data_IF_997210267335
#
_entry.id   IF_997210267335
#
_cell.length_a   1.000
_cell.length_b   1.000
_cell.length_c   1.000
_cell.angle_alpha   90.00
_cell.angle_beta   90.00
_cell.angle_gamma   90.00
#
_symmetry.space_group_name_H-M   'P 1'
#
loop_
_entity.id
_entity.type
_entity.pdbx_description
1 polymer ?
#
# COMPACT_ATOMS: atom_id res chain seq x y z
N UNK A 1 -12.32 -50.50 -0.72
CA UNK A 1 -11.45 -49.59 0.52
C UNK A 1 -10.19 -49.14 0.17
N UNK A 2 -9.32 -49.86 -0.12
CA UNK A 2 -7.94 -49.22 -0.80
C UNK A 2 -8.03 -48.16 -2.07
N UNK A 3 -8.97 -48.26 -2.87
CA UNK A 3 -9.00 -47.80 -4.00
C UNK A 3 -9.51 -45.93 -3.43
N UNK A 4 -10.49 -45.91 -2.86
CA UNK A 4 -11.33 -44.94 -2.39
C UNK A 4 -10.09 -44.50 -1.49
N UNK A 5 -9.57 -44.65 -0.74
CA UNK A 5 -8.65 -44.05 0.19
C UNK A 5 -7.09 -43.46 -0.89
N UNK A 6 -6.84 -43.91 -1.71
CA UNK A 6 -5.81 -43.66 -2.74
C UNK A 6 -6.39 -42.30 -3.59
N UNK A 7 -8.00 -42.37 -3.56
CA UNK A 7 -8.68 -40.99 -4.27
C UNK A 7 -8.38 -39.82 -3.58
N UNK A 8 -8.90 -40.23 -2.22
CA UNK A 8 -9.34 -39.34 -1.32
C UNK A 8 -7.71 -38.86 -0.74
N UNK A 9 -6.48 -39.69 -1.25
CA UNK A 9 -5.08 -38.97 -0.46
C UNK A 9 -4.61 -38.11 -1.81
N UNK A 10 -5.06 -38.58 -2.56
CA UNK A 10 -5.08 -37.76 -4.85
C UNK A 10 -5.52 -36.14 -4.33
N UNK A 11 -6.77 -36.29 -4.03
CA UNK A 11 -7.16 -35.02 -3.47
C UNK A 11 -6.94 -34.21 -2.73
N UNK A 12 -6.76 -34.60 -1.78
CA UNK A 12 -6.05 -33.64 -1.11
C UNK A 12 -4.40 -33.53 -1.12
N UNK A 13 -3.52 -34.28 -1.68
CA UNK A 13 -2.56 -33.62 -2.32
C UNK A 13 -2.40 -32.27 -3.62
N UNK A 14 -3.68 -32.83 -4.48
CA UNK A 14 -4.05 -31.80 -5.49
C UNK A 14 -4.49 -30.56 -4.85
N UNK A 15 -5.49 -30.70 -3.76
CA UNK A 15 -5.75 -29.56 -2.70
C UNK A 15 -4.34 -28.73 -2.32
N UNK A 16 -3.83 -29.34 -1.77
CA UNK A 16 -2.44 -28.79 -1.20
C UNK A 16 -1.68 -27.62 -2.13
N UNK A 17 -1.33 -28.98 -3.50
CA UNK A 17 -0.49 -28.02 -4.59
C UNK A 17 -1.23 -27.09 -4.61
N UNK A 18 -3.10 -26.78 -5.02
CA UNK A 18 -3.80 -25.64 -5.39
C UNK A 18 -3.34 -24.74 -4.35
N UNK A 19 -3.23 -24.82 -3.33
CA UNK A 19 -3.29 -24.05 -1.81
C UNK A 19 -1.82 -23.35 -2.44
N UNK A 20 -0.97 -23.73 -2.43
CA UNK A 20 0.49 -23.75 -2.36
C UNK A 20 0.90 -22.87 -3.92
N UNK A 21 0.39 -23.39 -5.22
CA UNK A 21 0.34 -22.53 -6.01
C UNK A 21 -0.71 -20.83 -6.13
N UNK A 22 -1.77 -21.10 -5.22
CA UNK A 22 -2.36 -20.30 -5.31
C UNK A 22 -1.48 -18.91 -4.35
N UNK A 23 -0.62 -19.59 -3.13
CA UNK A 23 -0.17 -18.53 -2.26
C UNK A 23 1.41 -18.31 -2.55
N UNK A 24 1.79 -18.91 -3.72
CA UNK A 24 3.22 -18.62 -4.09
C UNK A 24 3.30 -17.60 -5.30
N UNK A 25 2.18 -18.22 -6.13
CA UNK A 25 2.30 -17.46 -7.27
C UNK A 25 1.38 -16.82 -7.78
N UNK A 26 0.07 -16.72 -6.94
CA UNK A 26 -0.82 -15.94 -7.71
C UNK A 26 -0.84 -14.53 -6.67
N UNK A 27 -0.59 -15.29 -4.88
CA UNK A 27 -1.04 -13.86 -4.12
C UNK A 27 -0.18 -12.69 -4.23
N UNK A 28 1.58 -13.06 -4.57
CA UNK A 28 2.42 -12.05 -4.54
C UNK A 28 2.09 -10.63 -5.88
N UNK A 29 1.61 -11.63 -7.29
CA UNK A 29 0.99 -11.23 -8.50
C UNK A 29 -0.47 -10.30 -7.84
N UNK A 30 -1.24 -10.44 -7.32
CA UNK A 30 -2.82 -9.71 -6.83
C UNK A 30 -2.54 -8.52 -5.55
N UNK A 31 -1.54 -9.07 -4.75
CA UNK A 31 -1.26 -8.81 -3.72
C UNK A 31 0.42 -8.59 -3.62
N UNK A 32 1.01 -6.77 -4.46
CA UNK A 32 2.34 -7.36 -4.64
C UNK A 32 2.61 -6.66 -2.95
N UNK A 33 4.14 -6.96 -2.68
CA UNK A 33 4.89 -6.89 -1.18
C UNK A 33 6.52 -5.90 -2.03
N UNK A 34 6.64 -5.08 -2.19
CA UNK A 34 7.67 -4.53 -2.49
C UNK A 34 8.22 -3.69 -1.85
N UNK A 35 9.50 -3.28 -1.43
CA UNK A 35 10.05 -1.84 -1.57
C UNK A 35 9.87 -2.19 0.48
N UNK A 36 9.36 -3.46 1.29
CA UNK A 36 9.03 -3.36 2.75
C UNK A 36 9.87 -2.97 3.48
N UNK A 37 11.07 -2.87 3.47
CA UNK A 37 12.30 -2.21 4.59
C UNK A 37 11.74 -0.55 4.20
N UNK A 38 11.63 -0.32 3.06
CA UNK A 38 11.34 1.44 3.47
C UNK A 38 9.70 1.67 3.46
N UNK A 39 8.93 0.76 2.91
CA UNK A 39 7.79 1.11 3.41
C UNK A 39 7.59 0.98 5.53
N UNK A 40 8.31 -0.14 6.04
CA UNK A 40 8.49 -0.34 7.29
C UNK A 40 9.27 1.27 7.86
N UNK A 41 10.36 1.38 7.15
CA UNK A 41 11.09 2.73 7.92
C UNK A 41 10.29 3.56 8.11
N UNK A 42 9.77 4.16 7.02
CA UNK A 42 9.03 5.62 7.04
C UNK A 42 7.59 5.76 7.55
N UNK A 43 6.40 4.15 7.62
CA UNK A 43 5.75 4.17 8.26
C UNK A 43 5.82 4.30 9.91
N UNK A 44 6.56 3.60 10.52
CA UNK A 44 7.51 3.82 11.78
C UNK A 44 8.04 5.41 12.27
N UNK A 45 8.72 5.62 11.27
CA UNK A 45 9.07 7.14 11.36
C UNK A 45 8.31 8.44 11.14
N UNK A 46 7.00 8.18 10.53
CA UNK A 46 5.82 8.87 10.45
C UNK A 46 4.51 8.27 11.36
N UNK A 47 5.10 7.57 12.72
CA UNK A 47 3.64 6.53 13.43
C UNK A 47 3.07 6.12 12.62
N UNK A 48 3.00 5.85 11.25
CA UNK A 48 1.93 4.96 10.68
C UNK A 48 1.54 3.58 10.72
N UNK A 49 0.93 2.75 10.36
CA UNK A 49 0.88 1.53 10.16
C UNK A 49 1.42 1.10 8.75
N UNK A 50 2.07 -0.12 8.62
CA UNK A 50 2.79 -0.11 7.60
C UNK A 50 1.75 -0.84 6.33
N UNK A 51 0.63 -1.23 7.28
CA UNK A 51 -0.60 -1.85 6.41
C UNK A 51 -1.18 -0.83 5.45
N UNK A 52 -1.56 0.50 6.31
CA UNK A 52 -1.91 1.25 6.00
C UNK A 52 -1.35 1.74 4.54
N UNK A 53 0.37 2.48 4.47
CA UNK A 53 1.16 2.32 3.18
C UNK A 53 1.04 1.66 2.24
N UNK A 54 1.25 0.48 2.05
CA UNK A 54 0.81 -0.93 1.64
C UNK A 54 -0.22 -0.49 1.11
N UNK A 55 -1.70 -0.23 1.66
CA UNK A 55 -2.69 0.41 0.87
C UNK A 55 -3.10 1.23 0.18
N UNK A 56 -2.51 1.96 0.73
CA UNK A 56 -1.94 3.67 -0.30
C UNK A 56 -1.26 3.59 -1.61
N UNK A 57 0.08 2.49 -1.26
CA UNK A 57 0.75 2.49 -2.45
C UNK A 57 0.06 1.26 -3.80
N UNK A 58 -0.55 0.26 -2.75
CA UNK A 58 -1.30 -0.64 -3.87
C UNK A 58 -2.54 0.08 -4.80
N UNK A 59 -3.73 0.99 -3.70
CA UNK A 59 -4.71 2.02 -4.85
C UNK A 59 -4.13 2.82 -5.87
N UNK A 60 -3.15 3.36 -5.44
CA UNK A 60 -1.89 4.53 -6.47
C UNK A 60 -1.20 4.11 -7.30
N UNK A 61 -0.76 3.37 -7.25
CA UNK A 61 0.80 2.79 -8.78
C UNK A 61 0.85 0.85 -8.97
N UNK A 62 -0.25 0.37 -8.20
CA UNK A 62 -0.09 -0.93 -7.48
C UNK A 62 1.46 -1.82 -7.98
N UNK A 63 2.07 -0.70 -6.71
CA UNK A 63 3.61 -1.27 -6.74
C UNK A 63 4.49 -0.31 -8.17
N UNK A 64 3.67 -0.40 -8.93
CA UNK A 64 4.34 0.44 -10.00
C UNK A 64 5.70 1.79 -9.41
N UNK A 65 6.71 1.62 -9.44
CA UNK A 65 7.66 2.58 -8.93
C UNK A 65 7.84 3.81 -10.35
N UNK A 66 7.52 3.73 -11.85
CA UNK A 66 7.49 4.79 -12.69
C UNK A 66 6.16 4.82 -13.00
N UNK A 67 5.05 4.47 -12.12
CA UNK A 67 3.63 5.47 -12.62
C UNK A 67 3.63 6.52 -12.75
N UNK A 68 3.11 6.88 -13.91
CA UNK A 68 2.82 8.61 -13.99
C UNK A 68 1.15 8.93 -14.49
N UNK A 69 0.43 9.71 -13.58
CA UNK A 69 -1.27 10.02 -13.47
C UNK A 69 -0.87 11.24 -14.85
N UNK A 70 -2.52 11.07 -15.30
CA UNK A 70 -2.94 11.72 -16.21
C UNK A 70 -2.83 13.52 -15.42
N UNK A 71 -3.12 13.72 -14.42
CA UNK A 71 -2.30 14.67 -13.89
C UNK A 71 -1.19 14.97 -13.06
N UNK A 72 -0.27 14.52 -13.31
CA UNK A 72 1.05 14.17 -12.96
C UNK A 72 1.56 13.68 -11.66
N UNK A 73 0.96 13.92 -11.30
CA UNK A 73 1.22 12.66 -10.00
C UNK A 73 2.15 11.53 -10.50
N UNK A 74 3.12 11.12 -9.42
CA UNK A 74 4.49 10.30 -9.94
C UNK A 74 4.95 9.48 -8.35
N UNK A 75 5.48 8.04 -9.40
CA UNK A 75 5.62 7.01 -8.50
C UNK A 75 4.81 6.23 -7.66
N UNK A 76 5.38 5.38 -6.63
CA UNK A 76 4.81 4.46 -5.66
C UNK A 76 3.47 5.09 -4.65
N UNK A 77 3.58 6.56 -4.66
CA UNK A 77 2.36 6.90 -3.46
C UNK A 77 1.79 8.44 -4.51
N UNK A 78 1.76 8.30 -5.82
CA UNK A 78 1.17 9.36 -6.51
C UNK A 78 1.41 10.10 -6.23
N UNK A 79 2.39 11.00 -5.98
CA UNK A 79 2.54 12.27 -5.03
C UNK A 79 2.79 13.26 -6.40
N UNK A 80 2.20 14.63 -6.35
CA UNK A 80 1.95 15.87 -7.69
C UNK A 80 3.76 16.67 -7.34
N UNK A 81 4.56 17.33 -8.36
CA UNK A 81 5.67 18.04 -7.80
C UNK A 81 5.40 19.09 -6.83
N UNK A 82 4.21 19.74 -6.96
CA UNK A 82 3.49 21.10 -6.07
C UNK A 82 3.36 20.33 -4.57
N UNK A 83 2.78 19.07 -4.35
CA UNK A 83 2.89 18.30 -2.93
C UNK A 83 4.25 17.50 -2.86
N UNK A 84 4.80 17.84 -3.34
CA UNK A 84 6.93 17.00 -3.38
C UNK A 84 7.48 17.88 -2.80
N UNK A 85 7.72 19.20 -3.35
CA UNK A 85 8.26 20.16 -3.24
C UNK A 85 7.60 20.70 -2.30
N UNK A 86 6.53 20.86 -2.02
CA UNK A 86 6.19 21.69 -0.28
C UNK A 86 6.43 20.92 0.63
N UNK A 87 6.04 19.31 0.55
CA UNK A 87 6.75 18.62 1.29
C UNK A 87 7.94 18.32 2.37
N UNK A 88 8.81 18.66 0.87
CA UNK A 88 10.05 18.53 1.16
C UNK A 88 10.93 19.89 1.64
N UNK A 89 10.06 21.37 1.58
CA UNK A 89 10.62 22.09 2.53
C UNK A 89 10.01 22.09 3.36
N UNK A 90 8.91 21.67 3.65
CA UNK A 90 8.40 21.32 5.14
C UNK A 90 9.50 20.29 6.11
N UNK A 91 9.86 20.07 5.59
CA UNK A 91 10.77 18.43 6.39
C UNK A 91 11.79 19.07 5.71
N UNK A 92 12.56 20.16 5.44
CA UNK A 92 13.61 20.57 5.23
C UNK A 92 14.84 20.49 3.98
N UNK A 93 14.27 19.33 3.65
CA UNK A 93 15.03 19.01 2.53
C UNK A 93 14.88 19.74 1.31
N UNK A 94 16.21 19.78 0.41
CA UNK A 94 16.45 20.45 -0.82
C UNK A 94 15.53 20.14 -2.23
N UNK A 95 14.55 20.83 -2.55
CA UNK A 95 13.57 20.56 -3.35
C UNK A 95 14.47 19.77 -4.34
N UNK A 96 15.77 20.48 -4.58
CA UNK A 96 16.43 20.20 -6.42
C UNK A 96 17.00 18.67 -5.78
N UNK A 97 17.08 18.00 -4.56
CA UNK A 97 17.38 16.63 -4.61
C UNK A 97 16.14 15.60 -4.69
N UNK A 98 14.88 15.96 -4.49
CA UNK A 98 13.64 15.40 -4.88
C UNK A 98 13.52 14.51 -6.25
N UNK A 99 13.52 13.37 -6.23
CA UNK A 99 13.20 12.57 -7.27
C UNK A 99 12.27 11.94 -6.94
N UNK A 100 10.99 11.75 -6.99
CA UNK A 100 9.81 11.59 -6.86
C UNK A 100 9.31 9.95 -7.54
N UNK A 101 10.48 9.46 -8.46
CA UNK A 101 10.60 8.36 -9.20
C UNK A 101 11.30 8.01 -8.66
N UNK A 102 11.92 7.81 -7.45
CA UNK A 102 13.02 6.95 -6.71
C UNK A 102 11.77 6.05 -5.26
N UNK A 103 12.00 5.30 -5.31
CA UNK A 103 11.19 4.79 -4.30
C UNK A 103 11.36 5.22 -2.74
N UNK A 104 12.23 5.26 -2.28
CA UNK A 104 12.18 5.85 -0.66
C UNK A 104 12.27 7.34 -0.88
N UNK A 105 12.46 8.09 -1.67
CA UNK A 105 11.84 9.56 -1.42
C UNK A 105 10.49 9.68 -1.84
N UNK A 106 9.74 9.07 -2.65
CA UNK A 106 8.52 8.53 -2.91
C UNK A 106 7.60 8.16 -1.55
N UNK A 107 7.89 7.27 -1.10
CA UNK A 107 7.14 6.57 -0.07
C UNK A 107 7.69 7.54 1.46
N UNK A 108 8.73 8.18 2.18
CA UNK A 108 8.98 8.73 2.43
C UNK A 108 8.12 10.05 2.60
N UNK A 109 8.33 11.05 0.92
CA UNK A 109 7.03 12.03 1.34
C UNK A 109 5.83 11.78 1.31
N UNK A 110 5.44 10.62 0.93
CA UNK A 110 4.28 9.77 0.97
C UNK A 110 3.37 9.91 2.72
N UNK A 111 4.47 9.16 3.34
CA UNK A 111 4.48 9.25 4.64
C UNK A 111 4.11 10.39 5.35
N UNK A 112 5.19 10.86 5.31
CA UNK A 112 5.23 12.68 5.65
C UNK A 112 3.63 13.34 5.32
N UNK A 113 3.62 13.30 4.19
CA UNK A 113 1.95 13.75 3.61
C UNK A 113 1.10 13.27 4.42
N UNK A 114 0.67 12.21 4.56
CA UNK A 114 -0.20 11.19 4.91
C UNK A 114 -0.21 11.38 6.56
N UNK A 115 0.42 11.44 7.19
CA UNK A 115 1.32 11.93 8.64
C UNK A 115 0.42 13.20 8.78
N UNK A 116 1.14 13.93 7.85
CA UNK A 116 0.06 15.68 7.85
C UNK A 116 -1.07 15.48 8.44
N UNK A 117 -1.80 15.14 6.75
CA UNK A 117 -3.25 14.90 6.59
C UNK A 117 -3.69 14.53 8.13
N UNK A 118 -3.12 13.44 8.51
CA UNK A 118 -3.99 13.05 9.65
C UNK A 118 -3.88 13.79 11.10
N UNK A 119 -2.60 14.49 11.11
CA UNK A 119 -2.65 15.82 11.78
C UNK A 119 -3.62 16.68 11.72
N UNK A 120 -3.64 17.20 10.77
CA UNK A 120 -4.53 17.98 9.97
C UNK A 120 -5.69 18.02 10.58
N UNK A 121 -6.77 16.57 10.12
CA UNK A 121 -7.86 16.22 10.80
C UNK A 121 -8.48 15.09 11.69
N UNK A 122 -7.25 15.77 12.74
CA UNK A 122 -7.78 15.54 14.30
C UNK A 122 -7.74 13.98 14.38
N UNK A 123 -6.79 13.20 13.41
CA UNK A 123 -6.20 12.01 13.77
C UNK A 123 -7.61 11.08 12.44
N UNK A 124 -8.68 11.59 12.23
CA UNK A 124 -9.38 10.82 11.54
C UNK A 124 -8.93 10.40 10.22
N UNK A 125 -8.88 9.53 9.93
CA UNK A 125 -8.02 8.54 8.59
C UNK A 125 -8.81 9.00 7.31
N UNK A 126 -10.36 8.69 7.23
CA UNK A 126 -11.42 8.99 6.40
C UNK A 126 -10.87 10.08 6.28
N UNK A 127 -10.85 11.02 6.65
CA UNK A 127 -10.87 12.66 6.62
C UNK A 127 -9.53 12.56 5.97
N UNK A 128 -8.77 12.07 6.10
CA UNK A 128 -7.15 12.08 6.11
C UNK A 128 -7.01 11.51 4.34
N UNK A 129 -7.50 10.71 4.15
CA UNK A 129 -7.33 9.86 2.93
C UNK A 129 -8.13 10.66 1.97
N UNK A 130 -9.43 11.34 2.04
CA UNK A 130 -10.16 12.01 1.25
C UNK A 130 -9.52 13.63 0.70
N UNK A 131 -8.27 13.53 1.88
CA UNK A 131 -7.32 15.38 1.74
C UNK A 131 -6.41 14.34 0.88
N UNK A 132 -6.15 13.34 1.11
CA UNK A 132 -5.01 12.71 0.26
C UNK A 132 -5.10 12.78 -1.52
N UNK A 133 -6.19 12.13 -2.28
CA UNK A 133 -6.76 12.09 -2.93
C UNK A 133 -7.73 13.45 -3.22
N UNK A 134 -8.13 14.22 -2.38
CA UNK A 134 -8.88 15.33 -3.41
C UNK A 134 -8.21 16.73 -2.90
N UNK A 135 -7.06 16.62 -2.50
CA UNK A 135 -6.63 17.86 -1.73
C UNK A 135 -7.28 18.10 -0.43
N UNK A 136 -6.70 18.94 0.57
CA UNK A 136 -6.90 18.74 1.71
C UNK A 136 -7.70 20.56 1.55
N UNK A 137 -7.38 21.19 1.36
CA UNK A 137 -8.40 22.02 0.62
C UNK A 137 -9.65 22.23 0.49
N UNK A 138 -10.03 20.90 -0.30
CA UNK A 138 -11.21 20.76 -0.66
C UNK A 138 -11.97 20.41 0.61
N UNK A 139 -11.04 18.97 1.25
CA UNK A 139 -11.98 18.64 2.79
C UNK A 139 -12.22 19.43 3.72
N UNK A 140 -11.28 20.64 3.77
CA UNK A 140 -11.54 21.49 4.59
C UNK A 140 -12.56 22.41 4.24
N UNK A 141 -13.23 22.55 3.05
CA UNK A 141 -14.64 22.78 2.59
C UNK A 141 -15.59 22.35 3.42
N UNK A 142 -15.10 20.99 2.68
CA UNK A 142 -16.59 20.06 3.17
C UNK A 142 -16.86 19.48 4.56
N UNK A 143 -15.94 20.10 5.35
CA UNK A 143 -15.77 19.80 6.61
C UNK A 143 -16.56 20.81 7.77
N UNK A 144 -16.61 22.42 6.75
CA UNK A 144 -16.83 23.47 6.79
C UNK A 144 -18.77 24.08 6.61
N UNK A 145 -19.19 22.65 5.81
CA UNK A 145 -20.34 22.54 5.51
C UNK A 145 -21.23 21.43 6.34
N UNK A 146 -22.26 22.10 6.76
CA UNK A 146 -23.14 21.13 7.93
C UNK A 146 -23.99 20.14 6.77
N UNK A 147 -24.49 19.85 5.48
CA UNK A 147 -24.69 19.01 4.63
C UNK A 147 -23.29 17.92 4.57
N UNK A 148 -22.03 18.06 5.22
CA UNK A 148 -21.02 16.95 4.29
C UNK A 148 -20.73 16.89 5.61
N UNK A 149 -20.29 17.63 6.80
CA UNK A 149 -20.09 17.45 8.27
C UNK A 149 -20.68 18.10 9.24
N UNK A 150 -21.15 16.92 10.77
CA UNK A 150 -21.95 17.86 11.66
C UNK A 150 -20.73 17.85 12.82
N UNK A 151 -19.76 17.82 12.64
CA UNK A 151 -18.86 18.07 13.75
C UNK A 151 -18.12 18.65 13.16
N UNK A 152 -18.00 18.91 11.73
CA UNK A 152 -16.43 19.62 11.58
C UNK A 152 -15.18 19.04 11.28
N UNK A 153 -15.19 17.64 11.62
CA UNK A 153 -14.08 16.46 11.63
C UNK A 153 -14.28 15.18 11.06
N UNK A 154 -15.47 14.97 11.20
CA UNK A 154 -15.77 13.61 10.28
C UNK A 154 -16.67 13.94 9.33
N UNK A 155 -15.93 13.75 7.62
CA UNK A 155 -17.00 13.49 6.32
C UNK A 155 -18.37 12.67 6.96
N UNK A 156 -19.26 13.05 6.77
CA UNK A 156 -20.54 12.11 6.44
C UNK A 156 -20.43 11.90 5.13
N UNK A 157 -20.66 12.56 4.64
CA UNK A 157 -20.37 12.46 3.06
C UNK A 157 -19.45 13.39 2.32
N UNK A 158 -18.79 12.55 1.16
CA UNK A 158 -17.73 12.47 0.61
C UNK A 158 -18.60 13.12 -0.91
N UNK A 159 -18.29 14.15 -1.63
CA UNK A 159 -19.08 14.55 -2.80
C UNK A 159 -18.63 14.17 -4.63
N UNK A 160 -17.04 14.12 -3.71
CA UNK A 160 -16.71 13.48 -4.88
C UNK A 160 -16.43 11.43 -4.90
N UNK A 161 -16.80 11.11 -6.22
CA UNK A 161 -17.30 10.01 -6.43
C UNK A 161 -15.84 9.14 -6.17
N UNK A 162 -15.02 9.78 -7.00
CA UNK A 162 -13.61 9.13 -7.29
C UNK A 162 -13.02 9.07 -5.59
N UNK A 163 -13.03 9.89 -4.65
CA UNK A 163 -12.75 10.34 -3.82
C UNK A 163 -13.30 9.20 -2.54
N UNK A 164 -14.67 9.21 -2.59
CA UNK A 164 -15.61 8.37 -2.10
C UNK A 164 -15.10 6.97 -2.07
N UNK A 165 -14.41 6.48 -3.33
CA UNK A 165 -14.16 5.22 -4.38
C UNK A 165 -12.77 5.05 -3.51
N UNK A 166 -12.05 5.85 -3.48
CA UNK A 166 -10.05 5.56 -2.46
C UNK A 166 -10.10 5.49 -1.81
N UNK A 167 -11.48 6.25 -0.95
CA UNK A 167 -10.91 6.22 0.63
C UNK A 167 -11.74 4.59 1.02
N UNK A 168 -12.79 4.17 0.27
CA UNK A 168 -13.16 2.86 0.53
C UNK A 168 -11.89 1.65 0.04
N UNK A 169 -11.34 2.17 -1.33
CA UNK A 169 -10.41 0.81 -1.84
C UNK A 169 -9.28 0.78 -0.58
N UNK A 170 -8.91 2.30 -0.12
CA UNK A 170 -7.49 2.17 0.52
C UNK A 170 -7.54 1.21 1.85
N UNK A 171 -9.07 1.66 2.62
CA UNK A 171 -9.10 1.16 4.03
C UNK A 171 -9.25 -0.47 3.30
N UNK A 172 -9.55 -1.31 2.16
CA UNK A 172 -10.27 -2.97 1.70
C UNK A 172 -9.00 -2.89 2.13
N UNK A 173 -7.72 -2.47 0.77
CA UNK A 173 -6.26 -2.69 1.10
C UNK A 173 -5.43 -2.45 2.24
N UNK A 174 -5.65 -1.68 2.95
CA UNK A 174 -4.68 -1.19 4.54
C UNK A 174 -5.62 -3.08 5.24
N UNK A 175 -6.80 -3.82 5.49
CA UNK A 175 -7.19 -4.51 5.75
C UNK A 175 -6.70 -5.71 5.35
N UNK A 176 -6.58 -5.73 3.93
CA UNK A 176 -6.00 -6.97 3.58
C UNK A 176 -5.01 -7.15 3.81
N UNK A 177 -3.79 -6.03 3.77
CA UNK A 177 -2.55 -6.39 4.06
C UNK A 177 -2.17 -6.48 5.24
N UNK A 178 -2.80 -5.79 6.63
CA UNK A 178 -2.73 -5.96 7.63
C UNK A 178 -3.16 -7.52 7.77
N UNK A 179 -3.75 -8.00 7.72
CA UNK A 179 -4.77 -9.35 7.91
C UNK A 179 -3.33 -10.65 7.41
N UNK A 180 -2.94 -10.20 6.06
CA UNK A 180 -2.12 -11.24 5.63
C UNK A 180 -0.93 -11.44 5.71
N UNK A 181 -0.54 -9.91 6.10
CA UNK A 181 1.29 -9.71 6.61
C UNK A 181 2.05 -9.25 7.64
N UNK A 182 0.66 -8.93 8.80
CA UNK A 182 1.14 -8.62 9.89
C UNK A 182 0.95 -9.37 11.24
N UNK A 183 -0.03 -10.64 10.98
CA UNK A 183 -0.47 -11.03 12.24
C UNK A 183 0.05 -12.97 12.21
N UNK A 184 1.83 -12.52 11.68
CA UNK A 184 2.19 -13.53 11.85
C UNK A 184 2.95 -14.29 10.62
N UNK A 185 2.59 -13.82 9.59
CA UNK A 185 2.97 -14.32 8.26
C UNK A 185 4.38 -13.56 7.78
N UNK A 186 4.74 -12.79 8.32
CA UNK A 186 5.90 -11.91 8.31
C UNK A 186 6.76 -12.32 9.16
N UNK A 187 7.08 -12.97 10.17
CA UNK A 187 8.21 -13.27 10.92
C UNK A 187 8.12 -14.48 10.24
N UNK A 188 7.67 -15.44 9.93
CA UNK A 188 7.80 -17.08 8.96
C UNK A 188 8.68 -16.69 7.93
N UNK A 189 7.97 -15.33 6.90
CA UNK A 189 8.64 -15.21 5.84
C UNK A 189 10.40 -14.68 6.05
N UNK A 190 10.54 -13.72 7.04
CA UNK A 190 11.97 -13.34 7.79
C UNK A 190 12.90 -14.66 7.93
N UNK A 191 11.55 -15.48 8.36
CA UNK A 191 12.81 -16.73 9.22
C UNK A 191 12.87 -17.66 7.70
N UNK A 192 12.88 -17.74 6.67
CA UNK A 192 12.15 -18.42 5.29
C UNK A 192 13.69 -17.51 4.34
N UNK A 193 14.07 -16.43 4.32
CA UNK A 193 15.05 -15.69 3.63
C UNK A 193 16.40 -15.67 4.68
N UNK A 194 16.36 -16.19 6.02
CA UNK A 194 17.78 -16.57 6.52
C UNK A 194 17.98 -17.90 6.34
N UNK A 195 16.97 -19.05 5.88
CA UNK A 195 17.22 -20.24 5.91
C UNK A 195 18.08 -20.45 4.22
N UNK A 196 18.73 -21.73 4.36
CA UNK A 196 19.37 -22.31 3.61
C UNK A 196 18.64 -22.39 2.04
N UNK A 197 17.41 -22.12 2.17
CA UNK A 197 16.07 -22.24 1.08
C UNK A 197 16.28 -20.82 0.20
N UNK A 198 16.75 -20.00 0.45
CA UNK A 198 16.74 -18.64 -0.08
C UNK A 198 17.46 -18.78 -1.51
N UNK A 199 18.19 -19.35 -1.52
CA UNK A 199 18.84 -19.31 -2.87
C UNK A 199 18.01 -20.08 -4.19
N UNK A 200 17.60 -20.84 -3.58
CA UNK A 200 16.43 -22.24 -4.73
C UNK A 200 15.31 -20.99 -4.71
N UNK A 201 14.83 -20.47 -3.81
CA UNK A 201 13.40 -19.39 -4.09
C UNK A 201 13.90 -18.66 -4.60
N UNK A 202 15.18 -17.98 -4.79
CA UNK A 202 15.54 -16.55 -5.52
C UNK A 202 15.97 -17.20 -7.25
N UNK A 203 16.22 -18.27 -7.55
CA UNK A 203 16.10 -18.50 -8.51
C UNK A 203 15.26 -19.23 -9.11
N UNK A 204 14.16 -19.69 -8.35
CA UNK A 204 12.72 -19.55 -8.79
C UNK A 204 11.78 -18.55 -9.48
N UNK A 205 12.43 -17.19 -8.46
CA UNK A 205 11.93 -15.89 -8.55
C UNK A 205 12.90 -15.54 -10.04
N UNK A 206 13.76 -15.61 -9.86
CA UNK A 206 14.67 -15.58 -11.50
C UNK A 206 13.97 -15.71 -12.67
N UNK A 207 13.73 -17.51 -12.32
CA UNK A 207 13.26 -17.85 -13.40
C UNK A 207 11.61 -17.46 -13.83
N UNK A 208 11.37 -17.07 -13.07
CA UNK A 208 9.69 -16.64 -13.24
C UNK A 208 9.51 -15.38 -14.00
N UNK A 209 10.74 -14.57 -13.83
CA UNK A 209 10.97 -12.88 -14.34
C UNK A 209 11.38 -13.14 -15.93
N UNK A 210 12.01 -14.18 -16.27
CA UNK A 210 12.40 -14.48 -17.63
C UNK A 210 11.38 -15.02 -18.33
N UNK A 211 10.32 -15.71 -17.64
CA UNK A 211 8.81 -15.96 -18.56
C UNK A 211 8.14 -14.81 -18.91
N UNK A 212 8.25 -13.17 -18.38
CA UNK A 212 7.17 -12.50 -18.33
C UNK A 212 7.66 -11.57 -18.67
N UNK A 213 9.22 -11.17 -19.40
CA UNK A 213 9.37 -10.57 -20.51
C UNK A 213 9.74 -11.19 -21.86
#
# INVERSE_FOLDING_TARGET
MIRFIKRLFTLAISFALLISFCYFVVLPRVLPLKYQDIVEKYAHQYGLEPSLVNGVIFVESHFEETAVSSAGAKGLMQITEETGWWAAEQMGLYADSVDLMEPATNIQIGCWYLDWLLDKFDGVQETALAGYNAGHGNVSKWLADEEMSKDGITLEEIPYEETKSYVKKVKLAERIYGYVYHDGFREDLKQYEETEMAPAFGTLRRALRLWTE
#
